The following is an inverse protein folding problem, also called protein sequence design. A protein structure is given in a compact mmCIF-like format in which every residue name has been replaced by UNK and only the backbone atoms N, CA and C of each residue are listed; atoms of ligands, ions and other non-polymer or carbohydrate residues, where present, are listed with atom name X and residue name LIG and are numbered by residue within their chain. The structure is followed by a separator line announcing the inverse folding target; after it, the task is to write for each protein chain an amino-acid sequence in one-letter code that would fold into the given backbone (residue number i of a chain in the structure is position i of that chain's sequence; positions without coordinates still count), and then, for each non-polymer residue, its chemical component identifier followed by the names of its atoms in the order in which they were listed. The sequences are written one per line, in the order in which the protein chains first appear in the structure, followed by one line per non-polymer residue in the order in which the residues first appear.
data_IF_598269973574
#
_entry.id   IF_598269973574
#
_cell.length_a   1.000
_cell.length_b   1.000
_cell.length_c   1.000
_cell.angle_alpha   90.00
_cell.angle_beta   90.00
_cell.angle_gamma   90.00
#
_symmetry.space_group_name_H-M   'P 1'
#
loop_
_entity.id
_entity.type
_entity.pdbx_description
1 polymer ?
#
# COMPACT_ATOMS: atom_id res chain seq x y z
N UNK A 1 0.26 -7.92 9.32
CA UNK A 1 -0.71 -7.04 8.26
C UNK A 1 -1.01 -7.90 6.99
N UNK A 2 -0.71 -8.62 6.72
CA UNK A 2 -1.33 -9.65 5.39
C UNK A 2 -2.73 -10.55 5.65
N UNK A 3 -2.45 -10.93 7.08
CA UNK A 3 -3.86 -11.77 7.33
C UNK A 3 -5.32 -10.87 7.85
N UNK A 4 -5.21 -9.56 7.93
CA UNK A 4 -5.61 -8.75 7.73
C UNK A 4 -6.38 -7.23 7.16
N UNK A 5 -5.41 -7.75 5.68
CA UNK A 5 -5.89 -7.02 4.86
C UNK A 5 -6.63 -7.92 3.73
N UNK A 6 -6.74 -9.12 3.53
CA UNK A 6 -7.15 -9.99 2.63
C UNK A 6 -5.53 -10.36 1.45
N UNK A 7 -4.51 -9.13 1.56
CA UNK A 7 -3.40 -9.69 0.69
C UNK A 7 -2.30 -10.30 0.99
N UNK A 8 -1.59 -11.04 -0.05
CA UNK A 8 -0.77 -12.52 0.30
C UNK A 8 0.12 -11.17 1.47
N UNK A 9 1.24 -11.94 1.88
CA UNK A 9 2.44 -11.76 2.34
C UNK A 9 3.36 -10.76 1.49
N UNK A 10 3.30 -11.06 0.32
CA UNK A 10 3.72 -10.37 -1.26
C UNK A 10 3.54 -9.62 -1.54
N UNK A 11 2.36 -8.64 -1.21
CA UNK A 11 1.28 -7.43 -1.71
C UNK A 11 1.98 -6.42 -0.88
N UNK A 12 2.68 -6.21 -0.19
CA UNK A 12 2.34 -5.78 1.46
C UNK A 12 4.13 -4.76 1.81
N UNK A 13 4.77 -5.08 1.05
CA UNK A 13 6.16 -5.19 0.83
C UNK A 13 6.87 -3.90 1.31
N UNK A 14 6.26 -2.97 -0.07
CA UNK A 14 6.29 -1.96 -0.50
C UNK A 14 5.69 -1.00 0.60
N UNK A 15 4.31 -1.14 1.43
CA UNK A 15 3.43 -0.90 2.43
C UNK A 15 4.27 -0.20 3.41
N UNK A 16 4.91 -1.89 4.22
CA UNK A 16 5.87 -1.81 5.11
C UNK A 16 6.74 -0.65 5.24
N UNK A 17 7.64 -0.62 3.71
CA UNK A 17 8.22 0.11 4.20
C UNK A 17 8.35 1.45 4.00
N UNK A 18 7.27 1.96 3.45
CA UNK A 18 6.32 2.95 3.34
C UNK A 18 6.40 3.88 5.02
N UNK A 19 5.18 2.57 5.37
CA UNK A 19 5.11 2.96 6.74
C UNK A 19 6.66 3.13 7.80
N UNK A 20 7.72 2.26 7.78
CA UNK A 20 9.05 2.48 8.23
C UNK A 20 9.27 3.91 7.95
N UNK A 21 9.46 4.13 7.05
CA UNK A 21 9.52 5.84 6.39
C UNK A 21 9.08 6.76 6.91
N UNK A 22 7.95 6.44 7.18
CA UNK A 22 6.46 7.44 7.49
C UNK A 22 6.35 8.48 6.18
N UNK A 23 6.50 7.27 4.97
CA UNK A 23 6.01 8.26 3.86
C UNK A 23 4.84 7.96 3.26
N UNK A 24 4.27 8.11 2.33
CA UNK A 24 2.94 7.62 1.28
C UNK A 24 3.60 6.55 0.63
N UNK A 25 3.22 5.42 -0.37
CA UNK A 25 3.34 4.71 -1.06
C UNK A 25 2.34 5.39 -2.52
N UNK A 26 3.10 5.70 -3.70
CA UNK A 26 2.61 6.04 -4.70
C UNK A 26 2.69 4.79 -5.80
N UNK A 27 1.78 4.28 -6.15
CA UNK A 27 1.31 2.85 -6.87
C UNK A 27 0.43 2.99 -8.23
N UNK A 28 0.72 2.27 -9.42
CA UNK A 28 -0.36 2.07 -10.80
C UNK A 28 -1.17 0.95 -9.94
N UNK A 29 -1.05 0.14 -8.92
CA UNK A 29 -2.11 -1.06 -8.34
C UNK A 29 -3.45 -0.13 -7.88
N UNK A 30 -4.55 -0.13 -8.45
CA UNK A 30 -6.05 0.33 -7.84
C UNK A 30 -5.81 -0.87 -6.62
N UNK A 31 -5.62 -1.72 -6.97
CA UNK A 31 -6.18 -3.04 -5.40
C UNK A 31 -5.47 -2.17 -4.38
N UNK A 32 -4.23 -2.48 -4.10
CA UNK A 32 -3.05 -1.93 -3.50
C UNK A 32 -3.81 -0.47 -3.02
N UNK A 33 -4.00 0.04 -3.81
CA UNK A 33 -4.40 1.87 -3.39
C UNK A 33 -5.86 1.57 -2.38
N UNK A 34 -6.49 0.39 -2.99
CA UNK A 34 -8.27 0.81 -1.95
C UNK A 34 -7.95 -0.58 -1.07
N UNK A 35 -6.54 -0.77 -0.97
CA UNK A 35 -6.75 -1.96 0.43
C UNK A 35 -5.93 -0.96 1.28
N UNK A 36 -5.10 -0.29 1.36
CA UNK A 36 -4.53 0.64 1.87
C UNK A 36 -4.26 2.06 1.74
N UNK A 37 -5.61 2.86 2.00
CA UNK A 37 -6.06 4.23 1.54
C UNK A 37 -5.26 5.22 2.48
N UNK A 38 -4.93 4.67 3.65
CA UNK A 38 -3.99 5.76 4.60
C UNK A 38 -2.54 5.77 4.67
N UNK A 39 -2.40 4.86 3.31
CA UNK A 39 -0.71 4.42 3.65
C UNK A 39 -0.24 4.23 1.93
N UNK A 40 -1.35 4.39 1.24
CA UNK A 40 -1.08 4.34 -0.85
C UNK A 40 -1.73 4.90 -1.30
N UNK A 41 -1.60 5.55 -2.36
CA UNK A 41 -2.60 6.49 -3.02
C UNK A 41 -2.23 5.88 -4.55
N UNK A 42 -3.21 6.65 -5.72
CA UNK A 42 -2.87 5.79 -7.06
C UNK A 42 -2.05 6.81 -7.71
N UNK A 43 -1.25 6.53 -8.67
CA UNK A 43 -0.43 7.01 -9.22
C UNK A 43 -0.82 8.60 -10.08
N UNK A 44 -2.45 8.03 -10.72
CA UNK A 44 -3.19 9.13 -11.15
C UNK A 44 -3.53 10.29 -9.95
N UNK A 45 -3.04 10.05 -8.92
CA UNK A 45 -3.79 10.71 -7.63
C UNK A 45 -3.03 11.58 -6.97
N UNK A 46 -1.41 11.53 -7.46
CA UNK A 46 -0.37 11.74 -7.07
C UNK A 46 0.32 13.09 -7.35
#
# INVERSE_FOLDING_TARGET
MAKASGCSAYDCEFVSVAEYLDVKLVTADAKLAKAFKTRALLLSDA
#
